data_IF_435395146130
#
_entry.id   IF_435395146130
#
_cell.length_a   1.000
_cell.length_b   1.000
_cell.length_c   1.000
_cell.angle_alpha   90.00
_cell.angle_beta   90.00
_cell.angle_gamma   90.00
#
_symmetry.space_group_name_H-M   'P 1'
#
loop_
_entity.id
_entity.type
_entity.pdbx_description
1 polymer ?
#
# COMPACT_ATOMS: atom_id res chain seq x y z
N UNK A 1 -18.40 19.02 11.04
CA UNK A 1 -18.54 18.64 10.29
C UNK A 1 -18.41 17.23 9.99
N UNK A 2 -18.91 16.56 9.04
CA UNK A 2 -18.90 15.01 9.21
C UNK A 2 -17.74 14.58 8.41
N UNK A 3 -17.11 13.65 8.12
CA UNK A 3 -16.66 12.99 7.21
C UNK A 3 -16.82 12.63 5.62
N UNK A 4 -17.63 13.14 5.57
CA UNK A 4 -18.57 12.50 4.35
C UNK A 4 -18.45 14.08 3.66
N UNK A 5 -18.62 14.99 4.42
CA UNK A 5 -18.92 16.87 4.25
C UNK A 5 -16.74 17.10 3.66
N UNK A 6 -15.97 16.17 4.48
CA UNK A 6 -14.90 17.00 4.48
C UNK A 6 -14.04 16.29 3.47
N UNK A 7 -14.85 15.13 2.87
CA UNK A 7 -14.65 14.52 1.42
C UNK A 7 -15.05 14.98 0.34
N UNK A 8 -16.36 15.72 0.68
CA UNK A 8 -16.81 16.50 -0.65
C UNK A 8 -16.32 17.93 -0.91
N UNK A 9 -15.21 17.92 0.41
CA UNK A 9 -14.84 19.61 0.01
C UNK A 9 -13.85 19.63 -1.12
N UNK A 10 -13.91 20.94 -1.82
CA UNK A 10 -12.99 21.45 -3.07
C UNK A 10 -11.35 21.37 -2.54
N UNK A 11 -10.96 21.32 -1.39
CA UNK A 11 -9.52 21.33 -0.98
C UNK A 11 -9.39 19.73 -1.10
N UNK A 12 -9.95 18.94 0.31
CA UNK A 12 -9.56 17.68 -0.44
C UNK A 12 -9.83 17.13 -1.44
N UNK A 13 -10.79 16.89 -2.09
CA UNK A 13 -10.51 16.44 -3.69
C UNK A 13 -10.09 17.22 -4.53
N UNK A 14 -8.93 18.04 -4.59
CA UNK A 14 -8.16 18.86 -5.26
C UNK A 14 -6.46 18.28 -5.12
N UNK A 15 -6.39 18.17 -3.37
CA UNK A 15 -5.28 17.55 -3.16
C UNK A 15 -5.32 15.55 -3.66
N UNK A 16 -6.32 14.84 -3.49
CA UNK A 16 -6.20 13.80 -3.22
C UNK A 16 -6.53 13.90 -4.98
N UNK A 17 -6.79 14.58 -6.47
CA UNK A 17 -6.58 13.96 -7.58
C UNK A 17 -5.10 14.61 -8.08
N UNK A 18 -3.88 15.57 -6.76
CA UNK A 18 -2.43 15.09 -7.36
C UNK A 18 -1.55 14.02 -7.16
N UNK A 19 -2.97 13.04 -5.94
CA UNK A 19 -1.70 11.57 -5.75
C UNK A 19 -2.09 10.69 -7.51
N UNK A 20 -0.96 10.16 -7.45
CA UNK A 20 -1.03 9.04 -8.52
C UNK A 20 -1.47 7.63 -8.68
N UNK A 21 -0.64 7.28 -7.33
CA UNK A 21 -1.04 5.39 -7.08
C UNK A 21 -2.50 5.88 -5.51
N UNK A 22 -2.19 7.18 -5.10
CA UNK A 22 -3.33 6.47 -3.83
C UNK A 22 -4.77 7.23 -4.37
N UNK A 23 -5.72 6.53 -3.69
CA UNK A 23 -7.48 6.64 -3.63
C UNK A 23 -7.92 6.58 -2.08
N UNK A 24 -9.13 7.68 -1.99
CA UNK A 24 -10.12 7.12 -0.84
C UNK A 24 -10.91 6.12 -0.95
N UNK A 25 -10.53 4.59 -0.01
CA UNK A 25 -11.50 3.65 0.05
C UNK A 25 -12.28 4.13 0.60
N UNK A 26 -14.02 3.80 0.11
CA UNK A 26 -15.07 4.42 0.75
C UNK A 26 -15.81 3.04 1.63
N UNK A 27 -16.18 2.98 2.49
CA UNK A 27 -16.43 2.07 3.21
C UNK A 27 -17.51 1.31 2.59
N UNK A 28 -17.62 0.42 2.69
CA UNK A 28 -18.41 -0.92 2.07
C UNK A 28 -19.92 -1.21 2.80
N UNK A 29 -20.06 -0.98 4.02
CA UNK A 29 -21.28 -1.42 5.47
C UNK A 29 -20.79 -2.74 5.48
N UNK A 30 -20.72 -2.88 6.61
CA UNK A 30 -20.81 -4.30 7.53
C UNK A 30 -19.18 -4.06 8.68
N UNK A 31 -19.31 -4.93 9.93
CA UNK A 31 -18.86 -4.68 10.59
C UNK A 31 -17.33 -4.34 10.78
N UNK A 32 -16.61 -4.75 9.39
CA UNK A 32 -15.33 -5.15 9.41
C UNK A 32 -14.71 -4.30 8.81
N UNK A 33 -15.87 -3.60 7.77
CA UNK A 33 -15.29 -2.47 6.63
C UNK A 33 -16.09 -0.90 6.52
N UNK A 34 -15.87 -0.29 8.02
CA UNK A 34 -17.03 0.94 8.12
C UNK A 34 -15.60 2.27 8.03
N UNK A 35 -14.78 2.04 7.82
CA UNK A 35 -13.94 3.06 7.48
C UNK A 35 -13.11 3.59 6.51
N UNK A 36 -12.98 4.83 6.32
CA UNK A 36 -12.39 4.69 4.96
C UNK A 36 -10.83 4.91 4.99
N UNK A 37 -10.03 4.54 4.08
CA UNK A 37 -9.00 4.61 4.31
C UNK A 37 -8.28 4.89 2.87
N UNK A 38 -6.62 5.47 3.33
CA UNK A 38 -6.46 5.86 1.96
C UNK A 38 -5.33 4.84 1.19
N UNK A 39 -5.65 4.44 0.28
CA UNK A 39 -5.30 3.23 -0.02
C UNK A 39 -4.32 3.71 -1.53
N UNK A 40 -2.62 3.42 -1.30
CA UNK A 40 -1.93 3.66 -2.31
C UNK A 40 -1.50 2.04 -3.34
N UNK A 41 -1.75 2.34 -4.60
CA UNK A 41 -1.19 0.84 -5.21
C UNK A 41 -0.21 0.48 -5.92
N UNK A 42 0.99 0.40 -5.79
CA UNK A 42 2.08 0.22 -6.95
C UNK A 42 2.28 -1.34 -7.48
N UNK A 43 2.20 -1.45 -8.76
CA UNK A 43 1.85 -2.72 -9.54
C UNK A 43 2.96 -3.28 -10.31
N UNK A 44 3.45 -4.42 -10.41
CA UNK A 44 4.48 -5.02 -11.14
C UNK A 44 4.55 -6.03 -12.16
N UNK A 45 4.89 -6.38 -13.19
CA UNK A 45 4.90 -6.84 -14.22
C UNK A 45 5.30 -8.67 -13.80
N UNK A 46 5.91 -9.02 -12.83
CA UNK A 46 6.33 -9.63 -12.51
C UNK A 46 6.71 -9.96 -11.39
N UNK A 47 7.00 -11.06 -10.33
CA UNK A 47 7.68 -11.40 -8.71
C UNK A 47 8.95 -11.12 -8.65
N UNK A 48 9.87 -10.67 -9.88
CA UNK A 48 10.87 -9.78 -9.43
C UNK A 48 10.87 -8.97 -9.49
N UNK A 49 10.53 -7.67 -10.36
CA UNK A 49 10.34 -6.76 -10.14
C UNK A 49 9.62 -6.23 -8.52
N UNK A 50 8.41 -7.44 -8.58
CA UNK A 50 8.00 -6.76 -7.01
C UNK A 50 8.77 -6.84 -5.73
N UNK A 51 9.98 -7.59 -6.06
CA UNK A 51 11.05 -8.02 -5.15
C UNK A 51 12.14 -7.15 -4.88
N UNK A 52 12.30 -6.65 -6.02
CA UNK A 52 13.16 -4.84 -6.51
C UNK A 52 12.29 -4.21 -5.36
N UNK A 53 10.81 -4.08 -6.03
CA UNK A 53 9.90 -2.39 -5.03
C UNK A 53 10.33 -2.69 -3.92
N UNK A 54 9.79 -3.82 -3.05
CA UNK A 54 9.69 -4.29 -1.57
C UNK A 54 11.46 -3.81 -1.53
N UNK A 55 12.29 -4.36 -1.85
CA UNK A 55 13.93 -3.82 -1.58
C UNK A 55 13.88 -2.26 -1.34
N UNK A 56 13.02 -1.63 -2.12
CA UNK A 56 13.48 0.01 -2.70
C UNK A 56 12.61 0.51 -1.50
N UNK A 57 11.04 -0.17 -1.00
CA UNK A 57 10.83 0.41 -0.09
C UNK A 57 11.39 0.01 1.10
N UNK A 58 12.51 -0.58 1.30
CA UNK A 58 12.98 -0.92 2.66
C UNK A 58 12.01 -2.38 3.46
N UNK A 59 11.29 -2.28 2.68
CA UNK A 59 10.09 -3.61 3.37
C UNK A 59 10.94 -4.69 3.58
N UNK A 60 11.32 -5.47 5.18
CA UNK A 60 11.77 -6.47 5.78
C UNK A 60 10.49 -7.74 5.17
N UNK A 61 11.27 -8.93 4.36
CA UNK A 61 10.52 -10.00 4.15
C UNK A 61 11.49 -11.55 4.38
N UNK A 62 10.96 -12.56 3.74
CA UNK A 62 11.75 -13.62 4.13
C UNK A 62 11.14 -14.52 2.99
N UNK A 63 11.59 -15.87 2.05
CA UNK A 63 11.35 -15.97 1.19
C UNK A 63 11.02 -17.93 1.15
N UNK A 64 10.35 -18.44 1.43
CA UNK A 64 10.09 -19.65 1.66
C UNK A 64 9.82 -20.65 0.65
N UNK A 65 10.57 -21.91 0.28
CA UNK A 65 10.14 -22.97 -0.83
C UNK A 65 9.42 -23.19 -0.63
N UNK A 66 9.04 -23.87 0.93
CA UNK A 66 7.56 -24.57 1.29
C UNK A 66 6.67 -23.51 2.00
N UNK A 67 5.50 -23.85 2.15
CA UNK A 67 4.36 -23.53 2.48
C UNK A 67 4.72 -22.99 3.94
N UNK A 68 5.05 -22.10 4.74
CA UNK A 68 5.29 -21.47 6.42
C UNK A 68 4.02 -21.93 7.26
N UNK A 69 3.97 -21.76 7.94
CA UNK A 69 2.89 -21.89 9.36
C UNK A 69 2.31 -20.90 10.01
N UNK A 70 3.33 -19.68 9.19
CA UNK A 70 2.54 -18.29 9.59
C UNK A 70 1.20 -18.09 8.48
N UNK A 71 1.08 -16.90 8.39
CA UNK A 71 0.04 -16.11 7.42
C UNK A 71 0.60 -15.55 6.45
N UNK A 72 0.47 -16.00 4.94
CA UNK A 72 1.51 -15.57 4.36
C UNK A 72 -0.03 -15.61 2.68
N UNK A 73 0.52 -14.66 1.93
CA UNK A 73 0.11 -14.66 0.51
C UNK A 73 0.13 -15.79 -0.50
N UNK A 74 -0.51 -15.83 -1.47
CA UNK A 74 -0.07 -17.49 -2.16
C UNK A 74 1.29 -16.90 -2.75
N UNK A 75 2.08 -18.56 -2.96
CA UNK A 75 2.91 -18.30 -3.54
C UNK A 75 3.09 -17.91 -5.04
N UNK A 76 4.14 -17.48 -5.43
CA UNK A 76 4.47 -17.02 -6.79
C UNK A 76 6.15 -16.99 -7.44
N UNK A 77 5.86 -16.68 -8.48
CA UNK A 77 7.20 -17.53 -9.38
C UNK A 77 8.14 -16.24 -9.30
N UNK A 78 9.35 -16.48 -9.07
CA UNK A 78 10.71 -15.83 -9.17
C UNK A 78 11.85 -16.38 -10.04
N UNK A 79 11.98 -16.29 -11.43
CA UNK A 79 12.55 -16.86 -12.30
C UNK A 79 12.72 -18.41 -12.37
N UNK A 80 11.02 -19.24 -12.47
CA UNK A 80 10.98 -20.33 -12.64
C UNK A 80 10.72 -21.20 -11.60
N UNK A 81 11.21 -20.51 -10.37
CA UNK A 81 11.26 -21.21 -8.99
C UNK A 81 9.88 -20.71 -8.19
N UNK A 82 9.16 -21.27 -7.36
CA UNK A 82 7.80 -21.03 -6.33
C UNK A 82 8.21 -20.43 -5.10
N UNK A 83 7.90 -19.22 -4.38
CA UNK A 83 7.91 -18.83 -3.33
C UNK A 83 7.10 -18.14 -2.84
N UNK A 84 7.16 -18.59 -1.37
CA UNK A 84 6.08 -17.96 -0.39
C UNK A 84 6.94 -16.86 0.26
N UNK A 85 6.28 -15.95 0.71
CA UNK A 85 7.06 -14.52 1.15
C UNK A 85 6.02 -14.09 2.34
N UNK A 86 7.13 -14.08 3.69
CA UNK A 86 6.65 -13.69 4.63
C UNK A 86 7.25 -12.62 5.29
N UNK A 87 6.55 -11.35 5.54
CA UNK A 87 6.47 -9.95 6.01
C UNK A 87 5.81 -9.29 7.06
N UNK A 88 6.40 -8.54 7.20
CA UNK A 88 5.70 -7.52 8.54
C UNK A 88 4.92 -6.40 7.20
N UNK A 89 3.72 -6.31 7.96
CA UNK A 89 2.72 -5.43 7.36
C UNK A 89 2.82 -4.24 7.59
N UNK A 90 3.46 -3.75 8.88
CA UNK A 90 4.05 -2.60 9.64
C UNK A 90 5.28 -1.83 8.85
N UNK A 91 5.93 -1.43 8.00
CA UNK A 91 6.95 -0.76 7.40
C UNK A 91 7.58 1.07 7.52
N UNK A 92 8.62 1.43 7.47
CA UNK A 92 8.74 2.63 7.49
C UNK A 92 9.78 2.59 5.95
N UNK A 93 9.02 3.23 5.55
CA UNK A 93 9.45 3.41 4.12
C UNK A 93 9.92 4.86 3.92
N UNK A 94 11.17 5.31 4.21
CA UNK A 94 11.50 7.00 3.20
C UNK A 94 11.26 7.97 4.71
N UNK A 95 11.48 7.14 5.99
CA UNK A 95 10.65 7.64 7.50
C UNK A 95 9.68 8.00 7.53
N UNK A 96 8.49 7.84 6.19
CA UNK A 96 7.17 7.68 6.51
C UNK A 96 6.69 6.23 7.03
N UNK A 97 6.25 5.89 8.17
CA UNK A 97 5.50 4.88 8.48
C UNK A 97 4.12 4.33 7.95
N UNK A 98 3.99 3.13 7.39
CA UNK A 98 2.66 2.75 6.96
C UNK A 98 2.55 1.18 6.85
N UNK A 99 0.95 0.70 6.63
CA UNK A 99 1.40 -0.81 7.12
C UNK A 99 1.11 -0.97 4.81
N UNK A 100 1.87 -1.99 4.65
CA UNK A 100 1.34 -2.66 3.57
C UNK A 100 1.24 -3.68 3.56
N UNK A 101 0.69 -4.56 2.13
CA UNK A 101 0.01 -5.86 1.78
C UNK A 101 0.49 -6.04 0.72
N UNK A 102 1.31 -7.04 0.22
CA UNK A 102 1.76 -7.58 -0.08
C UNK A 102 1.07 -8.52 -1.57
N UNK A 103 0.16 -7.83 -3.17
CA UNK A 103 0.04 -9.25 -3.98
C UNK A 103 1.19 -10.09 -4.51
N UNK A 104 0.38 -11.15 -4.81
CA UNK A 104 1.20 -12.41 -5.21
C UNK A 104 0.74 -13.04 -6.39
N UNK A 105 -0.64 -12.57 -6.87
CA UNK A 105 -1.25 -13.44 -7.45
C UNK A 105 -1.09 -13.33 -8.85
N UNK A 106 -0.50 -14.21 -9.71
CA UNK A 106 -0.67 -13.91 -11.54
C UNK A 106 -0.94 -12.55 -12.66
N UNK A 107 -2.28 -12.03 -11.62
CA UNK A 107 -2.81 -10.76 -11.85
C UNK A 107 -2.28 -9.93 -11.20
N UNK A 108 -2.00 -9.84 -9.98
CA UNK A 108 -1.37 -8.70 -9.36
C UNK A 108 -0.05 -9.06 -8.53
N UNK A 109 0.26 -8.99 -9.00
CA UNK A 109 2.08 -8.12 -8.27
C UNK A 109 2.07 -6.92 -7.85
N UNK A 110 1.74 -6.81 -6.49
CA UNK A 110 1.69 -5.33 -6.11
C UNK A 110 2.12 -5.12 -4.29
N UNK A 111 2.68 -3.99 -4.34
CA UNK A 111 2.35 -3.21 -3.19
C UNK A 111 1.55 -2.36 -2.83
N UNK A 112 0.15 -2.77 -1.84
CA UNK A 112 -0.65 -2.25 -1.67
C UNK A 112 -0.23 -0.89 -0.40
N UNK A 113 -0.50 -0.10 0.06
CA UNK A 113 -0.20 1.15 1.11
C UNK A 113 -1.91 1.28 1.59
N UNK A 114 -1.49 1.68 3.43
CA UNK A 114 -2.04 2.52 3.77
C UNK A 114 -1.91 3.24 4.36
N UNK A 115 -2.00 4.34 4.43
CA UNK A 115 -1.63 5.84 4.58
C UNK A 115 -2.21 6.89 5.64
N UNK A 116 -2.89 6.04 6.39
CA UNK A 116 -3.85 6.73 7.68
C UNK A 116 -2.80 7.18 8.46
N UNK A 117 -2.72 7.86 9.15
CA UNK A 117 -1.92 8.71 10.37
C UNK A 117 -2.44 8.21 11.86
N UNK A 118 -3.86 8.60 11.91
CA UNK A 118 -4.39 8.74 13.25
C UNK A 118 -5.55 7.47 13.33
N UNK A 119 -5.98 7.21 12.51
CA UNK A 119 -6.98 5.73 12.91
C UNK A 119 -6.97 4.67 11.53
N UNK A 120 -7.46 3.54 11.67
CA UNK A 120 -7.41 2.80 10.69
C UNK A 120 -8.42 3.22 9.07
N UNK A 121 -8.97 3.90 10.03
CA UNK A 121 -11.12 4.40 9.29
C UNK A 121 -11.28 5.80 9.09
N UNK A 122 -9.57 6.70 9.66
CA UNK A 122 -10.05 7.82 9.33
C UNK A 122 -9.40 8.37 8.46
N UNK A 123 -9.54 9.19 7.86
CA UNK A 123 -8.63 9.54 6.72
C UNK A 123 -8.54 11.17 7.06
N UNK A 124 -8.15 11.97 7.42
CA UNK A 124 -6.87 13.99 7.36
C UNK A 124 -6.60 14.19 6.00
N UNK A 125 -6.99 15.44 5.79
CA UNK A 125 -5.74 16.31 4.55
C UNK A 125 -4.33 15.78 4.70
N UNK A 126 -4.00 15.91 6.23
CA UNK A 126 -2.54 15.53 6.37
C UNK A 126 -2.03 14.04 5.86
N UNK A 127 -3.25 12.96 5.61
CA UNK A 127 -2.42 12.10 5.21
C UNK A 127 -2.44 11.93 4.04
N UNK A 128 -3.02 12.77 3.05
CA UNK A 128 -3.55 13.12 1.34
C UNK A 128 -1.90 13.33 1.32
N UNK A 129 -1.65 14.83 1.81
CA UNK A 129 -0.28 15.52 2.27
C UNK A 129 1.14 15.02 2.46
N UNK A 130 1.19 13.89 3.10
CA UNK A 130 1.80 13.10 3.19
C UNK A 130 1.77 11.40 2.13
N UNK A 131 0.99 11.33 1.70
CA UNK A 131 0.97 10.59 0.34
C UNK A 131 1.05 11.56 -0.68
N UNK A 132 1.22 12.62 -1.02
CA UNK A 132 1.72 13.34 -2.41
C UNK A 132 3.01 13.27 -1.99
N UNK A 133 3.39 13.76 -0.54
CA UNK A 133 5.18 13.96 -0.18
C UNK A 133 6.15 12.43 -0.47
N UNK A 134 4.91 11.62 -0.17
CA UNK A 134 5.79 10.02 -0.52
C UNK A 134 6.04 9.70 -1.99
N UNK A 135 4.65 9.73 -2.78
CA UNK A 135 4.93 10.30 -3.91
C UNK A 135 5.70 10.69 -4.90
N UNK A 136 6.06 11.97 -4.47
CA UNK A 136 7.45 12.77 -4.21
C UNK A 136 9.14 11.72 -4.63
N UNK A 137 8.80 11.77 -2.99
CA UNK A 137 10.06 10.44 -2.66
C UNK A 137 10.07 9.32 -3.92
N UNK A 138 9.31 8.64 -4.27
CA UNK A 138 8.94 7.48 -4.88
C UNK A 138 9.40 7.50 -6.27
N UNK A 139 9.04 9.08 -6.79
CA UNK A 139 9.31 9.31 -8.23
C UNK A 139 10.82 9.79 -8.22
N UNK A 140 11.23 10.89 -7.12
CA UNK A 140 12.77 10.68 -7.17
C UNK A 140 13.56 9.44 -6.98
N UNK A 141 13.49 8.45 -6.70
CA UNK A 141 13.98 7.42 -6.49
C UNK A 141 13.68 5.93 -8.01
N UNK A 142 12.92 6.57 -8.33
CA UNK A 142 12.81 6.06 -9.78
C UNK A 142 11.39 4.53 -9.89
N UNK A 143 10.78 4.69 -8.29
CA UNK A 143 10.10 3.88 -7.81
C UNK A 143 8.94 3.67 -8.82
N UNK A 144 8.44 5.01 -9.09
CA UNK A 144 6.93 5.53 -9.69
C UNK A 144 7.19 6.01 -10.53
#
# INVERSE_FOLDING_TARGET
MSQYELYQSQEFREALKECKIYRLKYPRGGHYNDGFELLGKLVFTDGKLLLEGLGAIGANYLLHKEKPECWCPPPFDVEGIKYWIEYKNECECFGYKTYIRIGTETSDFSIEFNFNSTSWYDVIIEDVQRAISFERILISNGIL
#
